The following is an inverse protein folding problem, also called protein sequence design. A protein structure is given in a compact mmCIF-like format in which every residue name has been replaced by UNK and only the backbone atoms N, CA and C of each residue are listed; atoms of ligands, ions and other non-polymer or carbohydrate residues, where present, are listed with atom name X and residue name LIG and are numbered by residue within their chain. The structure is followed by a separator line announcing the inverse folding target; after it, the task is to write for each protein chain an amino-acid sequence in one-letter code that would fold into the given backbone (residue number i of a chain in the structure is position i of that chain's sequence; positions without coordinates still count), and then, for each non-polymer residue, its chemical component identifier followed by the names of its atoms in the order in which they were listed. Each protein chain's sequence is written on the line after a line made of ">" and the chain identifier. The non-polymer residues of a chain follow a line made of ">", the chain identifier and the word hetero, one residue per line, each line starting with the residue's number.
data_IF_627057761636
#
_entry.id   IF_627057761636
#
_cell.length_a   1.000
_cell.length_b   1.000
_cell.length_c   1.000
_cell.angle_alpha   90.00
_cell.angle_beta   90.00
_cell.angle_gamma   90.00
#
_symmetry.space_group_name_H-M   'P 1'
#
loop_
_entity.id
_entity.type
_entity.pdbx_description
1 polymer ?
#
# COMPACT_ATOMS: atom_id res chain seq x y z
N UNK A 1 10.94 1.67 -8.36
CA UNK A 1 10.07 1.78 -6.94
C UNK A 1 8.91 1.17 -6.67
N UNK A 2 8.23 0.18 -5.87
CA UNK A 2 7.14 -0.07 -5.74
C UNK A 2 5.91 0.48 -5.29
N UNK A 3 5.20 0.57 -5.53
CA UNK A 3 3.45 0.99 -5.21
C UNK A 3 3.42 0.64 -3.97
N UNK A 4 3.11 0.90 -2.84
CA UNK A 4 3.07 0.16 -1.32
C UNK A 4 1.48 1.13 -0.86
N UNK A 5 0.34 -0.06 -0.64
CA UNK A 5 -0.25 0.60 0.39
C UNK A 5 -0.55 -0.19 1.66
N UNK A 6 -0.85 0.48 3.04
CA UNK A 6 -0.48 0.37 4.35
C UNK A 6 -2.31 0.40 4.75
N UNK A 7 -2.59 -0.46 5.55
CA UNK A 7 -4.16 -0.14 6.30
C UNK A 7 -3.51 0.36 8.04
N UNK A 8 -4.42 1.40 8.29
CA UNK A 8 -4.74 0.77 9.57
C UNK A 8 -6.06 1.79 10.19
N UNK A 9 -6.20 2.06 11.33
CA UNK A 9 -7.40 2.22 11.84
C UNK A 9 -7.99 3.77 11.81
N UNK A 10 -9.01 4.26 11.65
CA UNK A 10 -9.53 5.22 11.48
C UNK A 10 -9.06 6.14 12.33
N UNK A 11 -8.34 7.11 11.93
CA UNK A 11 -7.86 8.46 12.52
C UNK A 11 -6.29 8.37 12.90
N UNK A 12 -5.80 6.95 12.62
CA UNK A 12 -4.24 7.03 12.83
C UNK A 12 -3.41 7.39 11.44
N UNK A 13 -3.99 7.80 10.61
CA UNK A 13 -3.99 7.47 9.23
C UNK A 13 -2.56 8.77 8.59
N UNK A 14 -2.59 10.05 9.41
CA UNK A 14 -1.33 10.73 9.47
C UNK A 14 -0.33 10.33 10.75
N UNK A 15 -0.65 9.44 11.08
CA UNK A 15 0.59 8.99 12.03
C UNK A 15 1.04 8.13 11.74
N UNK A 16 0.28 7.09 10.77
CA UNK A 16 1.33 6.16 10.17
C UNK A 16 1.90 6.71 8.72
N UNK A 17 1.85 7.83 7.99
CA UNK A 17 2.33 8.25 7.18
C UNK A 17 3.88 8.85 7.75
N UNK A 18 3.74 9.59 9.14
CA UNK A 18 4.74 9.92 9.26
C UNK A 18 5.85 8.67 9.79
N UNK A 19 5.88 7.79 10.37
CA UNK A 19 5.85 6.72 10.34
C UNK A 19 6.74 5.78 9.13
N UNK A 20 5.77 5.86 8.54
CA UNK A 20 6.34 5.11 6.88
C UNK A 20 7.16 5.94 6.63
N UNK A 21 7.25 7.13 6.20
CA UNK A 21 8.27 8.32 5.63
C UNK A 21 9.62 8.35 6.97
N UNK A 22 9.68 7.76 8.04
CA UNK A 22 10.81 8.32 8.94
C UNK A 22 11.48 6.60 8.74
N UNK A 23 10.77 5.55 8.25
CA UNK A 23 10.81 4.55 7.48
C UNK A 23 11.36 4.44 6.30
N UNK A 24 11.64 5.92 5.50
CA UNK A 24 11.90 6.00 4.10
C UNK A 24 11.26 5.85 3.06
N UNK A 25 10.43 5.84 3.57
CA UNK A 25 8.98 5.74 2.54
C UNK A 25 8.64 6.61 1.86
N UNK A 26 8.56 7.03 -0.16
CA UNK A 26 8.40 8.25 -0.50
C UNK A 26 6.94 8.68 -1.10
N UNK A 27 6.74 9.59 -1.13
CA UNK A 27 5.28 10.10 -2.09
C UNK A 27 4.37 9.64 -0.99
N UNK A 28 4.32 9.80 0.34
CA UNK A 28 3.42 8.84 1.37
C UNK A 28 2.08 9.95 1.62
N UNK A 29 0.72 9.37 0.70
CA UNK A 29 -0.70 10.12 0.71
C UNK A 29 -1.53 9.20 1.51
N UNK A 30 -1.75 9.70 2.35
CA UNK A 30 -3.30 9.87 3.34
C UNK A 30 -4.51 9.57 2.58
N UNK A 31 -5.18 8.32 2.68
CA UNK A 31 -6.88 8.09 2.22
C UNK A 31 -7.20 7.82 3.11
N UNK A 32 -8.68 7.50 3.59
CA UNK A 32 -9.59 7.19 4.43
C UNK A 32 -8.75 5.08 4.52
N UNK A 33 -8.77 4.98 6.03
CA UNK A 33 -8.25 3.68 6.76
C UNK A 33 -6.43 3.23 6.28
N UNK A 34 -6.19 4.48 5.62
CA UNK A 34 -4.36 4.12 5.32
C UNK A 34 -3.74 5.26 4.43
N UNK A 35 -2.91 4.67 4.03
CA UNK A 35 -1.30 5.40 2.99
C UNK A 35 -0.86 4.76 2.07
N UNK A 36 -1.09 5.12 1.07
CA UNK A 36 -0.40 4.92 -0.29
C UNK A 36 1.03 5.16 -0.28
N UNK A 37 2.05 4.62 -0.44
CA UNK A 37 3.57 4.89 -0.44
C UNK A 37 4.08 4.27 -1.42
N UNK A 38 5.63 4.82 -1.99
CA UNK A 38 6.41 4.29 -2.62
C UNK A 38 8.03 4.28 -1.66
N UNK A 39 8.31 2.67 -2.20
CA UNK A 39 9.56 1.96 -1.28
C UNK A 39 10.33 1.32 -2.67
N UNK A 40 11.85 1.01 -2.32
CA UNK A 40 12.61 0.12 -2.52
C UNK A 40 12.50 -1.04 -2.07
N UNK A 41 13.20 -1.80 -2.47
CA UNK A 41 12.65 -3.56 -1.89
C UNK A 41 13.32 -3.26 -0.35
N UNK A 42 14.60 -2.67 0.13
CA UNK A 42 15.03 -2.50 1.12
C UNK A 42 14.05 -1.69 2.24
N UNK A 43 13.61 -0.89 2.03
CA UNK A 43 12.42 -0.07 2.64
C UNK A 43 10.90 -1.10 2.91
N UNK A 44 10.82 -1.43 1.75
CA UNK A 44 9.51 -2.44 1.65
C UNK A 44 9.39 -3.34 3.03
N UNK A 45 10.97 -4.35 3.06
CA UNK A 45 11.34 -5.24 4.19
C UNK A 45 11.21 -4.36 5.48
N UNK A 46 11.64 -3.09 5.07
CA UNK A 46 11.75 -2.31 6.39
C UNK A 46 10.63 -1.73 7.11
N UNK A 47 9.30 -1.70 6.46
CA UNK A 47 8.09 -1.05 6.89
C UNK A 47 7.54 -2.02 7.13
N UNK A 48 7.52 -3.44 6.68
CA UNK A 48 6.81 -4.68 7.26
C UNK A 48 7.33 -5.20 8.50
N UNK A 49 8.82 -5.05 8.28
CA UNK A 49 9.29 -5.26 9.90
C UNK A 49 8.96 -4.45 11.07
N UNK A 50 9.02 -2.98 10.58
CA UNK A 50 9.09 -2.02 11.97
C UNK A 50 8.01 -1.06 11.82
N UNK A 51 7.08 -1.31 11.29
CA UNK A 51 5.32 -0.35 11.40
C UNK A 51 4.78 -0.81 12.68
N UNK A 52 4.30 -0.17 13.85
CA UNK A 52 3.70 -0.14 14.44
C UNK A 52 2.40 0.04 14.51
N UNK A 53 2.15 1.04 13.23
CA UNK A 53 1.09 1.55 12.99
C UNK A 53 0.09 0.79 11.91
N UNK A 54 0.68 0.14 11.28
CA UNK A 54 0.36 -0.48 9.77
C UNK A 54 -0.41 -1.93 10.20
N UNK A 55 -1.78 -2.10 10.23
CA UNK A 55 -2.46 -3.54 10.30
C UNK A 55 -1.88 -4.57 8.92
N UNK A 56 -1.92 -3.96 7.73
CA UNK A 56 -1.42 -4.72 6.89
C UNK A 56 -0.35 -3.70 5.93
N UNK A 57 0.71 -4.26 4.97
CA UNK A 57 0.68 -3.91 3.94
C UNK A 57 0.95 -4.40 2.76
N UNK A 58 0.30 -3.99 1.97
CA UNK A 58 -0.03 -4.61 0.57
C UNK A 58 0.91 -4.15 -0.51
N UNK A 59 0.84 -4.79 -1.69
CA UNK A 59 1.98 -4.78 -2.76
C UNK A 59 0.77 -4.74 -4.09
N UNK A 60 -0.06 -4.12 -4.78
CA UNK A 60 -1.37 -3.74 -5.13
C UNK A 60 -0.57 -4.16 -6.84
N UNK A 61 -1.16 -5.27 -7.70
CA UNK A 61 -0.60 -6.25 -9.03
C UNK A 61 -1.12 -5.40 -9.77
N UNK A 62 -2.47 -5.27 -9.76
CA UNK A 62 -3.41 -4.68 -11.10
C UNK A 62 -4.58 -4.28 -10.31
N UNK A 63 -4.73 -3.13 -11.42
CA UNK A 63 -5.83 -1.92 -10.70
C UNK A 63 -6.50 -1.87 -12.68
N UNK A 64 -7.80 -2.24 -12.78
CA UNK A 64 -8.60 -2.40 -14.30
C UNK A 64 -9.87 -2.02 -13.74
N UNK A 65 -10.47 -1.17 -15.06
CA UNK A 65 -12.19 -1.39 -14.70
C UNK A 65 -12.76 -2.59 -15.01
N UNK A 66 -13.30 -3.03 -14.82
CA UNK A 66 -14.57 -4.48 -14.43
C UNK A 66 -16.17 -4.61 -14.66
N UNK A 67 -16.30 -4.39 -16.08
CA UNK A 67 -17.34 -4.68 -16.44
C UNK A 67 -18.37 -5.87 -16.53
N UNK A 68 -17.99 -7.04 -17.16
CA UNK A 68 -18.43 -8.24 -16.64
C UNK A 68 -17.97 -9.20 -16.07
N UNK A 69 -18.23 -10.04 -15.79
CA UNK A 69 -17.23 -11.93 -15.15
C UNK A 69 -16.10 -12.19 -15.93
N UNK A 70 -16.30 -11.88 -17.40
CA UNK A 70 -14.83 -11.95 -18.26
C UNK A 70 -13.72 -10.83 -18.32
N UNK A 71 -14.20 -9.74 -18.05
CA UNK A 71 -13.26 -8.75 -17.90
C UNK A 71 -12.31 -9.11 -16.38
N UNK A 72 -13.13 -10.01 -15.40
CA UNK A 72 -12.43 -10.16 -14.01
C UNK A 72 -11.47 -11.25 -14.54
N UNK A 73 -11.63 -12.46 -15.45
CA UNK A 73 -10.97 -13.82 -15.51
C UNK A 73 -10.44 -13.07 -16.66
N UNK A 74 -10.13 -12.34 -17.20
CA UNK A 74 -8.88 -11.79 -18.37
C UNK A 74 -8.38 -11.07 -17.87
N UNK A 75 -8.40 -9.80 -16.83
CA UNK A 75 -7.58 -9.00 -16.03
C UNK A 75 -6.53 -10.14 -15.16
N UNK A 76 -7.39 -10.99 -14.32
CA UNK A 76 -6.48 -11.84 -13.25
C UNK A 76 -5.34 -12.73 -14.14
N UNK A 77 -5.99 -13.57 -15.23
CA UNK A 77 -4.82 -14.50 -15.55
C UNK A 77 -4.10 -14.22 -16.57
N UNK A 78 -3.62 -12.56 -16.64
CA UNK A 78 -2.77 -12.44 -17.36
C UNK A 78 -1.54 -11.44 -16.10
N UNK A 79 -1.98 -12.17 -15.02
CA UNK A 79 -0.81 -11.56 -13.98
C UNK A 79 0.03 -12.47 -13.86
#
# INVERSE_FOLDING_TARGET
>A
MKQLFATTSRGFEELLKVELTELGAQEAKVVQGGVHYQADDETLYRTLLWSRLASRILFPLIETKIYSDLDLYAAVSRL
#
